data_IF_536675397162
#
_entry.id   IF_536675397162
#
_cell.length_a   1.000
_cell.length_b   1.000
_cell.length_c   1.000
_cell.angle_alpha   90.00
_cell.angle_beta   90.00
_cell.angle_gamma   90.00
#
_symmetry.space_group_name_H-M   'P 1'
#
loop_
_entity.id
_entity.type
_entity.pdbx_description
1 polymer ?
#
# COMPACT_ATOMS: atom_id res chain seq x y z
N UNK A 1 17.00 -3.51 -8.16
CA UNK A 1 16.96 -3.16 -6.55
C UNK A 1 15.81 -1.92 -6.62
N UNK A 2 15.20 -1.66 -5.43
CA UNK A 2 13.69 -0.52 -5.47
C UNK A 2 13.75 0.05 -4.00
N UNK A 3 13.00 1.10 -4.45
CA UNK A 3 11.93 1.96 -3.20
C UNK A 3 10.65 2.14 -2.86
N UNK A 4 10.02 2.86 -2.21
CA UNK A 4 8.75 3.08 -1.69
C UNK A 4 9.01 4.16 -0.53
N UNK A 5 8.04 5.75 -1.15
CA UNK A 5 7.55 6.32 -0.74
C UNK A 5 6.03 6.25 0.04
N UNK A 6 5.91 6.48 1.57
CA UNK A 6 4.65 6.53 1.66
C UNK A 6 4.35 7.30 3.30
N UNK A 7 2.75 7.21 3.08
CA UNK A 7 2.65 7.72 5.09
C UNK A 7 1.59 7.50 4.38
N UNK A 8 1.09 8.08 6.48
CA UNK A 8 -0.37 7.79 6.60
C UNK A 8 -1.01 9.57 6.57
N UNK A 9 -2.07 9.94 5.52
CA UNK A 9 -3.09 11.04 5.64
C UNK A 9 -3.53 11.29 7.37
N UNK A 10 -3.47 12.77 7.63
CA UNK A 10 -3.74 12.46 9.10
C UNK A 10 -5.57 12.34 9.43
N UNK A 11 -5.98 12.86 8.37
CA UNK A 11 -7.45 12.44 7.98
C UNK A 11 -8.14 11.06 8.06
N UNK A 12 -7.33 10.36 7.59
CA UNK A 12 -7.47 9.38 6.81
C UNK A 12 -6.06 8.18 7.75
N UNK A 13 -6.41 7.60 8.72
CA UNK A 13 -5.15 7.52 9.81
C UNK A 13 -5.80 5.66 9.34
N UNK A 14 -6.64 5.03 8.80
CA UNK A 14 -6.57 3.95 8.44
C UNK A 14 -6.42 3.39 7.66
N UNK A 15 -5.69 4.39 6.69
CA UNK A 15 -5.27 4.33 5.13
C UNK A 15 -3.55 4.55 5.40
N UNK A 16 -3.18 3.88 3.98
CA UNK A 16 -1.41 4.58 3.76
C UNK A 16 -1.55 4.44 2.07
N UNK A 17 -1.33 5.98 2.18
CA UNK A 17 -1.24 6.97 0.79
C UNK A 17 0.80 6.42 0.47
N UNK A 18 0.73 5.43 -1.08
CA UNK A 18 1.73 5.37 -1.45
C UNK A 18 2.07 6.07 -2.53
N UNK A 19 2.58 7.35 -2.51
CA UNK A 19 3.64 7.98 -3.47
C UNK A 19 4.10 7.73 -5.00
N UNK A 20 5.42 6.61 -4.38
CA UNK A 20 6.09 6.35 -5.51
C UNK A 20 6.66 4.93 -5.09
N UNK A 21 6.67 4.31 -6.23
CA UNK A 21 6.95 2.61 -6.19
C UNK A 21 7.82 2.94 -6.78
N UNK A 22 9.53 2.47 -7.16
CA UNK A 22 10.88 2.66 -7.86
C UNK A 22 11.28 1.53 -7.97
N UNK A 23 11.35 0.83 -9.19
CA UNK A 23 12.04 -0.55 -9.44
C UNK A 23 12.80 -0.31 -10.39
N UNK A 24 14.41 -0.64 -10.08
CA UNK A 24 15.16 -0.69 -11.12
C UNK A 24 14.81 -1.50 -12.34
N UNK A 25 15.56 -1.51 -13.51
CA UNK A 25 15.38 -1.98 -14.95
C UNK A 25 15.38 -3.92 -14.29
N UNK A 26 16.94 -3.89 -13.92
CA UNK A 26 17.42 -5.09 -13.40
C UNK A 26 16.23 -5.96 -12.84
N UNK A 27 15.70 -5.37 -12.07
CA UNK A 27 14.17 -5.93 -10.98
C UNK A 27 12.90 -5.86 -11.12
N UNK A 28 12.93 -5.51 -12.60
CA UNK A 28 11.59 -5.73 -13.35
C UNK A 28 11.11 -7.42 -13.36
N UNK A 29 9.58 -7.05 -13.53
CA UNK A 29 9.90 -8.75 -13.70
C UNK A 29 9.37 -9.75 -12.69
N UNK A 30 10.31 -9.43 -11.49
CA UNK A 30 10.24 -10.30 -10.63
C UNK A 30 9.62 -10.08 -9.00
N UNK A 31 8.51 -9.59 -9.33
CA UNK A 31 7.69 -8.96 -8.63
C UNK A 31 8.06 -8.07 -7.00
N UNK A 32 9.29 -7.84 -7.22
CA UNK A 32 10.15 -7.02 -6.46
C UNK A 32 8.87 -5.82 -5.30
N UNK A 33 8.15 -4.80 -6.59
CA UNK A 33 7.38 -3.84 -6.16
C UNK A 33 6.17 -4.33 -4.99
N UNK A 34 5.30 -5.69 -5.26
CA UNK A 34 4.84 -6.12 -4.24
C UNK A 34 5.31 -6.44 -3.23
N UNK A 35 6.36 -7.52 -3.42
CA UNK A 35 7.22 -7.63 -1.89
C UNK A 35 7.87 -6.28 -1.05
N UNK A 36 8.05 -5.14 -1.60
CA UNK A 36 8.40 -4.18 -0.69
C UNK A 36 7.05 -3.75 -0.37
N UNK A 37 5.92 -3.38 -0.72
CA UNK A 37 4.36 -3.44 -0.66
C UNK A 37 4.00 -4.35 0.10
N UNK A 38 4.51 -5.24 0.75
CA UNK A 38 4.03 -6.73 1.68
C UNK A 38 5.16 -6.07 2.95
N UNK A 39 6.40 -5.75 2.48
CA UNK A 39 7.28 -5.01 3.80
C UNK A 39 6.64 -4.21 4.38
N UNK A 40 6.59 -3.32 3.57
CA UNK A 40 5.81 -1.61 4.11
C UNK A 40 4.62 -1.52 5.25
N UNK A 41 4.18 -2.71 5.09
CA UNK A 41 2.57 -3.08 5.57
C UNK A 41 3.03 -3.89 6.90
N UNK A 42 4.03 -4.87 6.77
CA UNK A 42 4.56 -5.42 8.33
C UNK A 42 5.21 -4.10 9.24
N UNK A 43 5.58 -2.96 8.84
CA UNK A 43 6.45 -2.19 9.56
C UNK A 43 5.44 -2.18 11.03
N UNK A 44 6.22 -1.41 12.39
CA UNK A 44 5.02 -1.12 13.26
C UNK A 44 4.19 -0.05 12.81
N UNK A 45 4.86 1.35 12.48
CA UNK A 45 4.56 2.51 11.61
C UNK A 45 3.11 2.26 11.31
N UNK A 46 2.94 1.06 10.38
CA UNK A 46 1.99 1.23 9.53
C UNK A 46 1.03 -0.02 10.48
N UNK A 47 0.92 -0.40 11.63
CA UNK A 47 -0.65 -0.90 12.32
C UNK A 47 -1.58 -0.48 12.33
N UNK A 48 -2.67 -1.14 12.25
CA UNK A 48 -4.09 -0.66 11.88
C UNK A 48 -4.31 0.10 10.75
N UNK A 49 -3.14 -0.16 9.77
CA UNK A 49 -3.03 0.26 8.08
C UNK A 49 -4.60 -0.74 7.76
N UNK A 50 -5.70 -0.95 7.18
CA UNK A 50 -6.69 -1.11 7.02
C UNK A 50 -6.77 -1.33 5.59
N UNK A 51 -6.45 0.03 4.63
CA UNK A 51 -6.33 0.04 2.76
C UNK A 51 -5.19 0.55 2.89
N UNK A 52 -4.65 0.60 1.17
CA UNK A 52 -3.86 1.22 0.62
C UNK A 52 -4.47 1.84 -0.45
N UNK A 53 -3.86 3.64 -0.24
CA UNK A 53 -4.04 4.06 -1.48
C UNK A 53 -2.76 4.59 -2.49
N UNK A 54 -3.06 4.87 -4.00
CA UNK A 54 -2.31 5.33 -4.61
C UNK A 54 -3.10 6.16 -5.72
N UNK A 55 -1.91 7.38 -6.75
CA UNK A 55 -2.32 7.89 -7.77
C UNK A 55 -1.82 7.11 -8.44
N UNK A 56 -2.65 6.92 -9.94
CA UNK A 56 -1.81 5.86 -11.41
C UNK A 56 -2.12 6.75 -12.73
N UNK A 57 -1.56 6.75 -13.80
CA UNK A 57 -1.90 7.77 -15.22
C UNK A 57 -2.31 6.37 -15.42
N UNK A 58 -3.70 6.11 -16.61
CA UNK A 58 -4.26 5.82 -17.39
C UNK A 58 -2.84 4.63 -18.02
N UNK A 59 -1.80 5.15 -18.50
CA UNK A 59 -1.27 4.52 -19.43
C UNK A 59 -0.31 3.57 -18.74
N UNK A 60 -0.34 3.55 -17.24
CA UNK A 60 0.80 2.89 -16.67
C UNK A 60 0.35 0.86 -16.22
N UNK A 61 0.35 0.25 -17.37
CA UNK A 61 0.00 -1.14 -16.70
C UNK A 61 0.74 -2.05 -16.39
N UNK A 62 2.20 -1.35 -16.11
CA UNK A 62 3.07 -2.06 -15.18
C UNK A 62 2.63 -2.22 -13.48
N UNK A 63 2.25 -0.81 -13.58
CA UNK A 63 1.95 -0.36 -11.75
C UNK A 63 0.26 -0.75 -11.40
N UNK A 64 -0.41 -1.27 -12.53
CA UNK A 64 -1.66 -1.21 -12.06
C UNK A 64 -1.52 -2.75 -12.03
N UNK A 65 -0.74 -3.64 -13.05
CA UNK A 65 -0.38 -5.13 -12.77
C UNK A 65 -0.05 -5.60 -11.42
N UNK A 66 1.12 -4.59 -11.10
CA UNK A 66 1.56 -4.64 -9.60
C UNK A 66 0.25 -4.73 -8.61
N UNK A 67 0.04 -3.39 -8.73
CA UNK A 67 -1.55 -3.19 -7.48
C UNK A 67 -1.97 -3.90 -7.74
N UNK A 68 -2.95 -5.08 -8.88
CA UNK A 68 -3.74 -6.07 -9.05
C UNK A 68 -3.02 -7.63 -8.34
N UNK A 69 -1.50 -7.68 -8.23
CA UNK A 69 -1.22 -8.96 -8.07
C UNK A 69 -1.22 -8.60 -6.31
N UNK A 70 -0.45 -7.71 -6.21
CA UNK A 70 -0.78 -7.22 -4.64
C UNK A 70 -2.10 -7.42 -4.03
N UNK A 71 -3.32 -6.92 -4.44
CA UNK A 71 -4.62 -6.56 -3.81
C UNK A 71 -4.79 -8.03 -3.42
N UNK A 72 -4.45 -9.19 -4.80
CA UNK A 72 -4.98 -10.70 -4.64
C UNK A 72 -4.20 -11.48 -3.68
N UNK A 73 -3.24 -11.19 -3.89
CA UNK A 73 -2.27 -11.54 -2.44
C UNK A 73 -2.60 -11.52 -0.71
N UNK A 74 -3.30 -10.68 -1.02
CA UNK A 74 -3.97 -9.69 0.14
C UNK A 74 -5.37 -10.04 0.49
N UNK A 75 -6.05 -10.78 -0.34
CA UNK A 75 -6.93 -11.00 -0.81
C UNK A 75 -8.20 -9.91 -0.55
N UNK A 76 -7.40 -8.49 -0.67
CA UNK A 76 -8.37 -7.56 -0.98
C UNK A 76 -9.12 -6.46 -2.60
N UNK A 77 -10.44 -6.18 -2.02
CA UNK A 77 -10.39 -5.38 -3.15
C UNK A 77 -9.56 -3.96 -3.92
N UNK A 78 -9.64 -4.22 -5.04
CA UNK A 78 -9.05 -2.87 -5.89
C UNK A 78 -10.05 -2.63 -6.39
N UNK A 79 -10.28 -0.88 -5.67
CA UNK A 79 -11.34 -0.38 -6.61
C UNK A 79 -10.41 1.26 -6.65
N UNK A 80 -11.00 1.59 -7.96
CA UNK A 80 -10.30 2.52 -9.12
C UNK A 80 -11.38 3.77 -9.17
N UNK A 81 -11.56 5.04 -8.78
CA UNK A 81 -12.06 5.85 -8.88
C UNK A 81 -11.24 7.01 -9.23
N UNK A 82 -12.03 8.11 -10.18
CA UNK A 82 -11.06 9.32 -11.14
C UNK A 82 -10.94 10.38 -9.93
N UNK A 83 -9.80 10.85 -9.52
CA UNK A 83 -9.51 11.82 -9.13
C UNK A 83 -9.93 13.25 -9.60
N UNK A 84 -10.92 13.61 -9.12
CA UNK A 84 -11.55 15.15 -9.53
C UNK A 84 -10.81 16.27 -9.56
N UNK A 85 -9.77 16.44 -9.10
CA UNK A 85 -8.82 17.48 -8.09
C UNK A 85 -8.41 18.13 -9.68
N UNK A 86 -9.05 18.72 -10.46
CA UNK A 86 -9.14 19.68 -10.99
C UNK A 86 -7.28 20.26 -11.77
N UNK A 87 -7.28 20.20 -13.35
CA UNK A 87 -7.77 21.47 -13.85
C UNK A 87 -7.09 21.98 -13.66
N UNK A 88 -5.94 22.85 -12.46
CA UNK A 88 -5.58 24.29 -12.39
C UNK A 88 -4.05 23.21 -12.45
N UNK A 89 -3.09 23.96 -13.36
CA UNK A 89 -1.94 24.72 -12.96
C UNK A 89 -0.84 24.16 -14.61
N UNK A 90 -1.48 23.21 -14.92
CA UNK A 90 -0.33 22.88 -16.29
C UNK A 90 -1.45 22.78 -17.69
N UNK A 91 -1.18 24.01 -18.03
CA UNK A 91 -1.61 24.14 -19.84
C UNK A 91 -2.47 23.33 -20.09
N UNK A 92 -2.91 22.33 -20.22
CA UNK A 92 -3.96 21.29 -20.59
C UNK A 92 -3.08 19.63 -20.91
N UNK A 93 -2.09 19.73 -20.57
CA UNK A 93 -1.24 18.45 -20.67
C UNK A 93 -0.98 17.60 -19.69
N UNK A 94 -2.41 16.99 -19.31
CA UNK A 94 -2.16 15.48 -18.17
C UNK A 94 -3.56 15.16 -18.15
N UNK A 95 -3.25 13.31 -18.31
CA UNK A 95 -4.09 12.46 -18.56
C UNK A 95 -5.22 11.96 -16.88
N UNK A 96 -6.13 12.44 -17.13
CA UNK A 96 -6.68 11.97 -16.00
C UNK A 96 -6.12 10.97 -14.95
N UNK A 97 -5.66 11.47 -14.04
CA UNK A 97 -5.04 10.66 -12.88
C UNK A 97 -5.89 9.55 -12.33
N UNK A 98 -5.95 8.72 -11.71
CA UNK A 98 -6.87 7.75 -11.01
C UNK A 98 -6.02 7.32 -9.90
N UNK A 99 -7.15 7.30 -8.51
CA UNK A 99 -6.70 6.52 -7.44
C UNK A 99 -7.42 5.55 -7.61
N UNK A 100 -6.24 4.73 -7.06
CA UNK A 100 -6.51 3.25 -6.40
C UNK A 100 -6.86 3.55 -5.21
N UNK A 101 -7.52 2.34 -5.05
CA UNK A 101 -7.66 1.77 -3.27
C UNK A 101 -7.73 0.56 -3.17
N UNK A 102 -6.92 0.09 -2.47
CA UNK A 102 -6.83 -1.64 -2.30
C UNK A 102 -7.78 -1.80 -0.47
N UNK A 103 -8.08 -2.97 -0.49
CA UNK A 103 -8.96 -2.86 1.23
C UNK A 103 -10.11 -2.67 1.54
N UNK A 104 -10.94 -3.01 1.93
CA UNK A 104 -10.18 -3.56 3.39
C UNK A 104 -8.98 -4.68 3.63
N UNK A 105 -7.96 -4.75 4.03
CA UNK A 105 -7.32 -5.91 4.15
C UNK A 105 -7.69 -6.90 5.73
N UNK A 106 -6.93 -7.83 5.47
CA UNK A 106 -7.75 -8.61 6.20
C UNK A 106 -7.07 -8.18 7.51
N UNK A 107 -7.19 -7.79 8.36
CA UNK A 107 -6.77 -7.87 9.95
C UNK A 107 -6.51 -8.94 10.69
N UNK A 108 -5.29 -9.52 10.48
CA UNK A 108 -5.47 -10.51 11.65
C UNK A 108 -5.85 -9.30 12.69
N UNK A 109 -6.59 -10.65 13.84
CA UNK A 109 -7.11 -9.73 15.03
C UNK A 109 -5.42 -9.26 15.95
N UNK A 110 -5.26 -8.45 16.72
CA UNK A 110 -3.93 -8.19 17.34
C UNK A 110 -3.97 -9.73 18.52
N UNK A 111 -2.43 -10.46 17.79
CA UNK A 111 -2.87 -11.97 18.35
C UNK A 111 -2.56 -11.70 19.41
N UNK A 112 -3.74 -12.72 20.76
CA UNK A 112 -3.30 -12.62 21.71
C UNK A 112 -1.82 -12.60 22.21
N UNK A 113 -1.82 -11.49 23.17
CA UNK A 113 -0.21 -11.59 23.52
C UNK A 113 -0.32 -13.09 24.80
N UNK A 114 0.36 -14.05 24.04
CA UNK A 114 0.20 -15.09 25.22
C UNK A 114 0.71 -14.70 26.54
N UNK A 115 0.30 -14.91 27.52
CA UNK A 115 0.59 -14.66 28.72
C UNK A 115 1.97 -14.84 29.11
N UNK A 116 3.12 -14.39 29.35
CA UNK A 116 4.38 -14.60 29.86
C UNK A 116 3.85 -15.49 30.73
N UNK A 117 4.86 -16.97 30.79
CA UNK A 117 4.74 -17.91 32.24
C UNK A 117 5.48 -17.43 33.10
N UNK A 118 4.52 -17.23 34.42
CA UNK A 118 4.68 -16.97 35.67
C UNK A 118 6.22 -17.81 35.94
N UNK A 119 7.70 -16.67 36.21
CA UNK A 119 8.68 -17.15 36.68
C UNK A 119 8.29 -17.94 38.33
N UNK A 120 7.82 -19.02 37.98
CA UNK A 120 8.01 -19.58 39.68
C UNK A 120 9.47 -19.34 40.07
N UNK A 121 9.35 -18.26 40.73
CA UNK A 121 10.52 -18.03 42.10
C UNK A 121 10.86 -19.25 43.01
N UNK A 122 11.49 -20.30 43.19
CA UNK A 122 11.89 -21.65 44.18
C UNK A 122 13.32 -20.98 45.08
N UNK A 123 12.62 -20.68 46.22
CA UNK A 123 13.73 -20.52 47.21
C UNK A 123 14.79 -19.95 47.23
#
# INVERSE_FOLDING_TARGET
>A
MGWISAYRPPTRPGELFVWQVAVSEKARGQGLGGRMLDALLGRPATHGVTALTTTVTPDNDASLAMFRSFARRREAPLERTPRFDQQIHFAGAHATEWQIRIGPFHTQPAGDARPAKPEISLS
#
